data_IF_093322544087
#
_entry.id   IF_093322544087
#
_cell.length_a   1.000
_cell.length_b   1.000
_cell.length_c   1.000
_cell.angle_alpha   90.00
_cell.angle_beta   90.00
_cell.angle_gamma   90.00
#
_symmetry.space_group_name_H-M   'P 1'
#
loop_
_entity.id
_entity.type
_entity.pdbx_description
1 polymer ?
#
# COMPACT_ATOMS: atom_id res chain seq x y z
N UNK A 1 -9.34 -5.28 -3.17
CA UNK A 1 -7.57 -5.16 -2.60
C UNK A 1 -7.28 -6.00 -2.58
N UNK A 2 -6.14 -6.51 -3.33
CA UNK A 2 -5.34 -8.02 -3.23
C UNK A 2 -3.49 -6.93 -2.49
N UNK A 3 -3.30 -7.53 -1.25
CA UNK A 3 -2.41 -7.13 -1.10
C UNK A 3 -1.51 -8.91 -0.63
N UNK A 4 -0.43 -9.11 -1.40
CA UNK A 4 0.82 -10.13 -1.09
C UNK A 4 2.20 -8.90 -0.97
N UNK A 5 1.88 -8.45 -0.54
CA UNK A 5 3.45 -7.41 0.16
C UNK A 5 4.26 -8.32 1.46
N UNK A 6 4.03 -9.19 1.86
CA UNK A 6 4.64 -10.31 2.70
C UNK A 6 3.79 -10.07 4.32
N UNK A 7 3.83 -8.91 4.92
CA UNK A 7 3.82 -9.14 6.31
C UNK A 7 1.68 -9.34 6.73
N UNK A 8 1.47 -8.74 5.81
CA UNK A 8 -0.20 -8.84 6.13
C UNK A 8 -1.27 -9.17 4.87
N UNK A 9 -0.68 -10.54 3.93
CA UNK A 9 -1.13 -10.72 2.56
C UNK A 9 -2.71 -11.05 2.82
N UNK A 10 -3.32 -10.01 2.36
CA UNK A 10 -5.14 -10.46 2.25
C UNK A 10 -5.48 -9.89 0.90
N UNK A 11 -7.25 -10.53 0.80
CA UNK A 11 -8.33 -9.86 0.31
C UNK A 11 -8.92 -8.84 0.91
N UNK A 12 -9.29 -8.28 0.35
CA UNK A 12 -9.99 -6.83 1.04
C UNK A 12 -11.27 -6.94 -0.22
N UNK A 13 -12.95 -6.84 0.22
CA UNK A 13 -13.90 -6.65 -0.47
C UNK A 13 -14.92 -5.39 0.10
N UNK A 14 -14.32 -4.30 -0.56
CA UNK A 14 -15.56 -3.40 -0.12
C UNK A 14 -16.82 -3.08 -1.26
N UNK A 15 -17.90 -3.62 -0.24
CA UNK A 15 -19.41 -3.58 -0.91
C UNK A 15 -20.04 -2.56 0.06
N UNK A 16 -21.02 -1.62 -0.32
CA UNK A 16 -21.70 -0.73 0.07
C UNK A 16 -21.26 -0.04 1.77
N UNK A 17 -19.84 0.36 1.22
CA UNK A 17 -19.19 0.64 2.42
C UNK A 17 -18.23 0.05 3.61
N UNK A 18 -18.99 -1.28 3.19
CA UNK A 18 -18.43 -2.37 4.47
C UNK A 18 -17.13 -2.92 4.17
N UNK A 19 -16.09 -3.48 4.90
CA UNK A 19 -15.34 -3.53 4.04
C UNK A 19 -14.78 -4.94 5.26
N UNK A 20 -14.76 -6.26 3.83
CA UNK A 20 -14.46 -7.46 4.26
C UNK A 20 -13.12 -8.06 3.94
N UNK A 21 -12.45 -8.23 4.82
CA UNK A 21 -11.01 -8.56 4.81
C UNK A 21 -10.95 -10.68 5.47
N UNK A 22 -9.98 -11.20 4.52
CA UNK A 22 -9.38 -12.24 4.75
C UNK A 22 -7.60 -12.43 4.56
N UNK A 23 -7.14 -12.58 5.66
CA UNK A 23 -5.85 -13.08 5.48
C UNK A 23 -5.49 -14.49 4.48
N UNK A 24 -4.62 -13.81 4.00
CA UNK A 24 -4.39 -15.07 3.29
C UNK A 24 -2.42 -15.37 3.70
N UNK A 25 -2.49 -17.12 3.86
CA UNK A 25 -1.27 -17.52 4.59
C UNK A 25 0.14 -17.16 3.62
N UNK A 26 0.79 -16.24 4.11
CA UNK A 26 2.07 -15.95 3.51
C UNK A 26 3.17 -17.22 2.60
N UNK A 27 3.18 -18.43 3.54
CA UNK A 27 3.91 -19.46 2.56
C UNK A 27 3.34 -20.31 1.26
N UNK A 28 2.16 -19.68 1.27
CA UNK A 28 1.37 -20.63 0.12
C UNK A 28 0.64 -19.37 -1.07
N UNK A 29 1.44 -18.48 -1.19
CA UNK A 29 0.69 -17.61 -2.06
C UNK A 29 1.39 -18.07 -3.44
N UNK A 30 0.59 -18.49 -4.35
CA UNK A 30 0.93 -19.22 -5.61
C UNK A 30 -0.07 -18.57 -6.23
N UNK A 31 -0.57 -18.73 -7.49
CA UNK A 31 -0.84 -17.64 -8.34
C UNK A 31 -2.61 -18.63 -8.23
N UNK A 32 -2.62 -19.46 -8.25
CA UNK A 32 -3.60 -20.60 -8.48
C UNK A 32 -4.57 -20.53 -7.05
N UNK A 33 -3.66 -20.33 -6.21
CA UNK A 33 -4.40 -20.12 -4.35
C UNK A 33 -5.06 -19.00 -4.30
N UNK A 34 -4.00 -17.96 -4.82
CA UNK A 34 -4.94 -16.22 -5.27
C UNK A 34 -6.31 -16.18 -5.90
N UNK A 35 -6.03 -16.82 -6.84
CA UNK A 35 -7.10 -16.90 -7.76
C UNK A 35 -8.78 -17.65 -7.25
N UNK A 36 -8.42 -19.02 -6.90
CA UNK A 36 -9.43 -19.72 -6.24
C UNK A 36 -9.82 -18.85 -4.91
N UNK A 37 -9.32 -18.35 -3.88
CA UNK A 37 -9.20 -17.43 -2.99
C UNK A 37 -9.72 -16.18 -3.43
N UNK A 38 -9.52 -15.47 -4.40
CA UNK A 38 -10.33 -14.18 -4.88
C UNK A 38 -11.93 -15.15 -5.55
N UNK A 39 -12.21 -15.59 -5.85
CA UNK A 39 -13.04 -16.49 -6.21
C UNK A 39 -14.20 -16.89 -5.23
N UNK A 40 -13.86 -17.73 -4.20
CA UNK A 40 -14.57 -17.90 -3.45
C UNK A 40 -15.24 -16.53 -2.34
N UNK A 41 -14.17 -15.30 -2.22
CA UNK A 41 -14.49 -14.37 -1.64
C UNK A 41 -15.74 -14.01 -2.46
N UNK A 42 -15.43 -13.39 -3.41
CA UNK A 42 -16.41 -13.26 -4.63
C UNK A 42 -17.70 -13.77 -4.22
N UNK A 43 -17.35 -14.92 -4.28
CA UNK A 43 -18.67 -16.26 -4.46
C UNK A 43 -19.94 -15.46 -2.87
N UNK A 44 -18.88 -16.13 -2.02
CA UNK A 44 -19.27 -15.68 -0.39
C UNK A 44 -20.28 -14.53 -0.74
N UNK A 45 -20.13 -13.30 -0.86
CA UNK A 45 -20.78 -12.13 -0.62
C UNK A 45 -21.56 -11.73 -1.94
N UNK A 46 -21.71 -12.53 -2.94
CA UNK A 46 -22.40 -12.44 -3.93
C UNK A 46 -22.50 -11.52 -4.91
N UNK A 47 -20.69 -10.83 -5.31
CA UNK A 47 -20.21 -9.77 -5.91
C UNK A 47 -20.47 -10.21 -7.46
N UNK A 48 -20.93 -9.56 -8.20
CA UNK A 48 -20.35 -9.39 -10.23
C UNK A 48 -19.24 -8.76 -10.17
N UNK A 49 -18.58 -9.24 -10.88
CA UNK A 49 -17.27 -9.17 -11.54
C UNK A 49 -17.75 -8.54 -13.27
N UNK A 50 -17.57 -6.97 -13.25
CA UNK A 50 -17.79 -5.97 -14.50
C UNK A 50 -17.25 -4.71 -14.17
N UNK A 51 -17.02 -4.24 -15.58
CA UNK A 51 -16.53 -2.45 -16.00
C UNK A 51 -16.59 -1.95 -14.87
N UNK A 52 -17.51 -1.88 -14.10
CA UNK A 52 -17.58 -1.25 -13.01
C UNK A 52 -16.75 -1.49 -11.73
N UNK A 53 -16.31 -2.89 -11.50
CA UNK A 53 -15.37 -3.08 -10.62
C UNK A 53 -14.06 -2.27 -11.03
N UNK A 54 -13.42 -2.54 -9.59
CA UNK A 54 -12.35 -1.85 -9.42
C UNK A 54 -10.82 -2.56 -8.42
N UNK A 55 -10.01 -3.07 -8.87
CA UNK A 55 -9.43 -4.20 -8.02
C UNK A 55 -8.23 -2.93 -7.82
N UNK A 56 -7.73 -2.67 -6.45
CA UNK A 56 -6.58 -2.25 -5.88
C UNK A 56 -5.52 -3.21 -5.42
N UNK A 57 -4.44 -2.88 -5.52
CA UNK A 57 -3.30 -4.06 -5.68
C UNK A 57 -2.05 -2.83 -5.37
N UNK A 58 -1.58 -3.16 -3.85
CA UNK A 58 -0.39 -2.77 -3.00
C UNK A 58 0.63 -3.45 -4.06
N UNK A 59 1.83 -2.09 -4.88
CA UNK A 59 2.56 -2.34 -5.46
C UNK A 59 3.93 -2.81 -4.68
N UNK A 60 3.68 -2.53 -3.13
CA UNK A 60 5.24 -2.74 -2.45
C UNK A 60 5.54 -1.09 -1.75
N UNK A 61 6.54 -1.39 -1.18
CA UNK A 61 7.53 -2.17 -1.19
C UNK A 61 7.34 -3.94 -0.18
N UNK A 62 7.81 -4.78 -0.76
CA UNK A 62 7.47 -6.24 -0.01
C UNK A 62 7.95 -7.28 -0.23
N UNK A 63 7.32 -8.36 -0.57
CA UNK A 63 7.60 -9.71 -1.29
C UNK A 63 7.29 -9.48 -2.91
N UNK A 64 8.48 -9.46 -3.63
CA UNK A 64 8.74 -9.48 -4.81
C UNK A 64 7.59 -10.67 -5.55
N UNK A 65 7.89 -11.99 -5.25
CA UNK A 65 6.59 -12.86 -6.30
C UNK A 65 5.48 -12.57 -5.75
N UNK A 66 4.91 -12.22 -4.27
CA UNK A 66 3.27 -11.67 -4.01
C UNK A 66 3.22 -10.84 -4.90
N UNK A 67 4.00 -9.40 -4.93
CA UNK A 67 3.66 -8.61 -5.81
C UNK A 67 3.16 -9.28 -7.11
N UNK A 68 4.27 -9.66 -7.90
CA UNK A 68 3.88 -10.33 -9.14
C UNK A 68 3.01 -11.41 -9.49
N UNK A 69 2.61 -11.98 -8.20
CA UNK A 69 1.35 -12.62 -8.60
C UNK A 69 0.02 -12.07 -8.40
N UNK A 70 -0.09 -10.84 -7.94
CA UNK A 70 -1.07 -10.54 -7.86
C UNK A 70 -1.40 -9.21 -8.60
N UNK A 71 -0.46 -8.75 -9.26
CA UNK A 71 -0.69 -8.53 -10.74
C UNK A 71 -0.95 -9.03 -11.84
N UNK A 72 -0.47 -10.65 -12.12
CA UNK A 72 -0.62 -11.24 -12.95
C UNK A 72 -2.39 -11.49 -12.81
N UNK A 73 -2.57 -12.30 -11.34
CA UNK A 73 -4.10 -12.36 -11.19
C UNK A 73 -4.82 -10.94 -11.59
N UNK A 74 -4.85 -10.07 -11.39
CA UNK A 74 -5.45 -8.84 -11.54
C UNK A 74 -5.81 -8.59 -13.02
N UNK A 75 -4.75 -8.76 -13.22
CA UNK A 75 -4.28 -8.90 -15.02
C UNK A 75 -5.08 -9.72 -15.78
N UNK A 76 -5.02 -10.61 -15.46
CA UNK A 76 -5.95 -12.43 -15.71
C UNK A 76 -7.72 -12.06 -15.61
N UNK A 77 -8.15 -11.63 -14.47
CA UNK A 77 -9.39 -10.82 -14.01
C UNK A 77 -9.88 -9.95 -14.96
N UNK A 78 -9.10 -8.72 -15.19
CA UNK A 78 -9.07 -7.52 -16.10
C UNK A 78 -9.70 -7.93 -17.58
N UNK A 79 -8.19 -8.96 -17.94
CA UNK A 79 -8.95 -9.19 -19.24
C UNK A 79 -10.42 -10.25 -20.08
N UNK A 80 -10.62 -11.02 -18.70
CA UNK A 80 -11.74 -11.34 -18.67
C UNK A 80 -13.43 -10.87 -18.48
N UNK A 81 -13.20 -10.02 -17.73
CA UNK A 81 -13.61 -8.95 -16.39
C UNK A 81 -14.02 -8.02 -17.31
N UNK A 82 -13.35 -7.25 -17.79
CA UNK A 82 -13.14 -6.03 -18.57
C UNK A 82 -13.56 -5.05 -17.00
N UNK A 83 -12.57 -5.22 -15.79
CA UNK A 83 -12.71 -4.66 -14.52
C UNK A 83 -11.60 -3.91 -14.76
N UNK A 84 -11.42 -2.93 -13.78
CA UNK A 84 -10.29 -1.35 -13.85
C UNK A 84 -9.61 -1.89 -12.93
N UNK A 85 -8.28 -1.65 -12.71
CA UNK A 85 -7.22 -2.40 -12.20
C UNK A 85 -6.53 -0.91 -11.75
N UNK A 86 -5.84 -0.37 -10.60
CA UNK A 86 -5.58 0.46 -10.00
C UNK A 86 -4.14 -0.02 -8.84
N UNK A 87 -3.32 1.14 -8.99
CA UNK A 87 -2.27 0.36 -7.62
C UNK A 87 -1.80 1.65 -6.82
N UNK A 88 -1.49 0.76 -5.86
CA UNK A 88 -0.64 2.05 -4.80
C UNK A 88 0.18 1.38 -3.69
N UNK A 89 1.04 1.82 -3.28
CA UNK A 89 1.93 1.66 -2.15
C UNK A 89 1.37 1.78 -1.08
N UNK A 90 2.83 1.07 0.10
CA UNK A 90 2.82 0.98 1.11
C UNK A 90 3.27 2.40 1.43
N UNK A 91 4.05 3.08 1.58
CA UNK A 91 4.13 4.25 1.39
C UNK A 91 2.71 5.55 1.60
N UNK A 92 2.32 5.44 0.57
CA UNK A 92 1.01 6.07 0.44
C UNK A 92 0.20 5.57 1.32
N UNK A 93 -0.32 4.70 1.44
CA UNK A 93 -1.26 4.08 2.32
C UNK A 93 -1.08 4.42 3.45
N UNK A 94 0.05 4.71 4.14
CA UNK A 94 0.75 4.44 5.55
C UNK A 94 0.79 6.27 5.89
N UNK A 95 0.58 6.91 4.54
CA UNK A 95 1.03 8.55 4.87
C UNK A 95 -0.52 8.98 4.76
N UNK A 96 -1.72 8.31 4.13
CA UNK A 96 -3.33 8.88 3.88
C UNK A 96 -4.22 9.32 4.67
N UNK A 97 -3.79 8.85 6.15
CA UNK A 97 -4.49 9.68 7.07
C UNK A 97 -3.85 11.01 7.57
N UNK A 98 -2.79 11.26 7.35
CA UNK A 98 -2.22 12.67 7.64
C UNK A 98 -2.02 14.00 6.35
N UNK A 99 -2.71 13.48 5.49
CA UNK A 99 -2.83 13.80 4.11
C UNK A 99 -3.71 15.60 4.16
N UNK A 100 -4.26 15.21 5.31
CA UNK A 100 -5.21 16.43 5.70
C UNK A 100 -4.42 17.59 6.58
N UNK A 101 -3.16 17.20 7.07
CA UNK A 101 -2.26 18.49 7.60
C UNK A 101 -1.89 19.26 6.92
N UNK A 102 -1.94 18.98 5.60
CA UNK A 102 -1.30 19.77 4.03
C UNK A 102 -0.12 20.35 4.34
N UNK A 103 0.81 19.10 5.35
CA UNK A 103 1.97 19.67 5.67
C UNK A 103 3.37 18.55 4.77
N UNK A 104 4.32 18.95 4.37
CA UNK A 104 5.26 18.09 3.67
C UNK A 104 5.17 16.76 4.79
N UNK A 105 5.81 15.52 4.16
CA UNK A 105 5.50 14.41 4.63
C UNK A 105 6.73 13.49 4.13
N UNK A 106 7.32 12.38 5.31
CA UNK A 106 8.39 11.66 5.27
C UNK A 106 7.95 10.47 5.39
N UNK A 107 7.09 9.40 4.27
CA UNK A 107 6.58 8.18 4.68
C UNK A 107 8.03 7.28 4.59
N UNK A 108 7.76 6.68 5.97
CA UNK A 108 8.94 5.73 6.32
C UNK A 108 8.87 4.23 5.71
N UNK A 109 9.46 3.34 5.14
CA UNK A 109 9.69 2.14 5.12
C UNK A 109 10.86 1.50 5.70
N UNK A 110 10.84 -0.31 6.17
CA UNK A 110 12.18 -0.69 6.45
C UNK A 110 11.95 -2.09 5.36
N UNK A 111 12.97 -2.12 4.30
CA UNK A 111 12.81 -3.39 4.03
C UNK A 111 14.56 -4.14 4.42
N UNK A 112 14.63 -5.50 4.37
CA UNK A 112 15.85 -5.93 4.74
C UNK A 112 16.81 -5.12 5.55
N UNK A 113 16.12 -4.74 6.52
CA UNK A 113 17.27 -3.60 7.03
C UNK A 113 17.51 -2.41 7.03
N UNK A 114 17.24 -2.48 5.80
CA UNK A 114 17.15 -0.71 4.97
C UNK A 114 16.16 0.44 5.46
N UNK A 115 16.29 1.22 5.14
CA UNK A 115 15.40 2.07 5.82
C UNK A 115 14.99 2.60 4.42
N UNK A 116 13.60 3.07 3.95
CA UNK A 116 13.11 3.72 2.67
C UNK A 116 12.20 4.96 2.94
N UNK A 117 12.12 5.77 2.23
CA UNK A 117 11.09 6.94 2.50
C UNK A 117 10.74 7.35 1.46
N UNK A 118 9.34 7.59 0.62
CA UNK A 118 8.87 8.58 0.04
C UNK A 118 8.35 10.12 0.76
N UNK A 119 8.91 10.98 -0.16
CA UNK A 119 8.57 12.40 0.22
C UNK A 119 7.13 12.82 -0.50
N UNK A 120 6.77 13.06 0.54
CA UNK A 120 5.01 13.88 0.07
C UNK A 120 5.01 15.53 0.20
N UNK A 121 4.82 16.30 -0.63
CA UNK A 121 4.91 17.36 -0.86
C UNK A 121 3.66 17.56 -1.30
N UNK A 122 2.98 18.90 -0.57
CA UNK A 122 1.74 19.38 -0.86
C UNK A 122 1.86 21.03 -1.34
N UNK A 123 1.59 20.72 -2.50
CA UNK A 123 1.07 21.91 -3.51
C UNK A 123 0.04 22.20 -4.16
N UNK A 124 -0.95 22.37 -3.53
CA UNK A 124 -2.70 22.28 -4.02
C UNK A 124 -3.15 20.83 -3.76
N UNK A 125 -2.22 19.80 -4.66
CA UNK A 125 -2.28 18.30 -4.41
C UNK A 125 -1.16 17.80 -3.71
N UNK A 126 -0.91 16.47 -3.21
CA UNK A 126 -0.06 16.23 -3.00
C UNK A 126 0.74 15.17 -4.01
N UNK A 127 1.88 15.09 -4.20
CA UNK A 127 2.56 14.40 -5.02
C UNK A 127 3.68 13.79 -3.80
N UNK A 128 3.70 12.61 -4.86
CA UNK A 128 4.91 11.96 -3.50
C UNK A 128 6.36 11.52 -4.81
N UNK A 129 7.33 11.65 -4.31
CA UNK A 129 8.41 11.00 -5.06
C UNK A 129 8.61 9.72 -5.27
N UNK A 130 9.47 9.09 -5.85
CA UNK A 130 10.04 8.09 -5.79
C UNK A 130 10.86 7.45 -4.48
N UNK A 131 10.27 6.24 -4.37
CA UNK A 131 11.23 5.82 -2.76
C UNK A 131 12.73 5.78 -2.84
N UNK A 132 12.89 6.51 -2.36
CA UNK A 132 15.02 6.68 -2.06
C UNK A 132 15.46 6.03 -0.45
N UNK A 133 16.78 5.43 -0.96
CA UNK A 133 17.08 4.97 0.73
C UNK A 133 17.13 6.30 1.69
N UNK A 134 16.86 5.86 3.09
CA UNK A 134 17.54 7.23 4.36
C UNK A 134 18.50 6.51 5.19
N UNK A 135 19.25 7.34 5.52
CA UNK A 135 19.92 7.03 6.73
C UNK A 135 19.40 7.72 7.89
N UNK A 136 18.68 7.25 8.40
CA UNK A 136 18.52 7.41 9.82
C UNK A 136 19.38 8.52 10.83
N UNK A 137 20.33 8.09 10.73
CA UNK A 137 21.74 8.54 11.53
C UNK A 137 22.25 10.08 11.15
N UNK A 138 21.22 10.56 9.76
CA UNK A 138 21.57 12.01 9.35
C UNK A 138 20.11 12.16 9.23
N UNK A 139 19.12 12.09 10.16
CA UNK A 139 17.41 13.18 9.38
C UNK A 139 18.16 13.91 8.99
N UNK A 140 16.61 14.25 7.91
CA UNK A 140 16.37 15.55 6.88
C UNK A 140 16.25 16.55 7.72
N UNK A 141 16.92 17.90 8.18
CA UNK A 141 16.86 19.01 8.69
C UNK A 141 15.68 19.38 8.96
N UNK A 142 14.62 19.24 7.97
CA UNK A 142 13.44 20.12 7.71
C UNK A 142 12.30 20.26 8.37
N UNK A 143 11.11 21.06 8.10
CA UNK A 143 10.16 20.54 8.83
C UNK A 143 9.33 20.01 8.69
N UNK A 144 9.51 18.58 8.21
CA UNK A 144 8.56 17.51 7.58
C UNK A 144 8.17 16.54 9.27
N UNK A 145 6.93 16.21 8.41
CA UNK A 145 6.08 14.86 9.56
C UNK A 145 6.60 13.84 8.85
N UNK A 146 7.29 12.71 9.83
CA UNK A 146 7.57 11.16 9.82
C UNK A 146 6.26 10.38 10.11
N UNK A 147 6.21 9.67 8.87
CA UNK A 147 4.89 8.58 9.17
C UNK A 147 5.71 7.08 9.19
N UNK A 148 5.69 6.85 10.52
CA UNK A 148 6.44 5.74 10.69
C UNK A 148 5.86 4.68 10.74
N UNK A 149 5.67 3.10 10.10
CA UNK A 149 4.68 2.13 10.44
C UNK A 149 4.42 1.90 12.18
N UNK A 150 3.42 1.23 12.20
CA UNK A 150 3.82 0.72 14.06
C UNK A 150 5.00 -0.46 14.42
N UNK A 151 5.29 -1.40 13.43
CA UNK A 151 5.96 -2.29 13.32
C UNK A 151 7.56 -1.86 13.67
N UNK A 152 7.85 -0.85 13.35
CA UNK A 152 9.24 -0.43 13.46
C UNK A 152 9.57 0.52 14.73
N UNK A 153 8.44 1.33 14.93
CA UNK A 153 8.49 2.38 15.67
C UNK A 153 9.53 2.31 17.32
N UNK A 154 10.10 0.63 17.42
CA UNK A 154 10.89 0.68 18.29
C UNK A 154 11.95 0.29 17.89
N UNK A 155 12.31 0.69 16.70
CA UNK A 155 13.82 0.61 16.21
C UNK A 155 14.34 2.18 17.08
N UNK A 156 16.02 1.44 16.71
CA UNK A 156 16.84 2.77 17.71
C UNK A 156 17.14 3.76 17.04
N UNK A 157 16.99 3.63 15.55
CA UNK A 157 17.06 5.03 14.78
C UNK A 157 15.83 5.70 14.54
N UNK A 158 14.87 4.95 14.82
CA UNK A 158 13.75 5.44 14.70
C UNK A 158 13.47 6.86 16.19
N UNK A 159 13.53 5.98 17.06
CA UNK A 159 13.90 6.35 18.38
C UNK A 159 14.92 7.97 18.70
N UNK A 160 15.83 7.99 17.68
CA UNK A 160 16.67 8.85 17.85
C UNK A 160 15.63 10.23 16.71
N UNK A 161 14.78 10.11 15.93
CA UNK A 161 14.20 11.34 15.38
C UNK A 161 12.90 12.46 16.81
N UNK A 162 12.73 13.34 16.15
CA UNK A 162 12.45 14.51 16.95
C UNK A 162 10.85 13.82 16.60
N UNK A 163 10.09 13.49 17.94
CA UNK A 163 9.31 12.54 18.63
C UNK A 163 7.87 13.55 18.37
N UNK A 164 7.95 14.99 18.74
CA UNK A 164 6.72 15.87 17.83
C UNK A 164 6.73 15.94 16.33
N UNK A 165 7.45 15.45 15.87
CA UNK A 165 6.98 15.45 14.31
C UNK A 165 7.10 13.81 13.44
N UNK A 166 6.74 13.09 14.64
CA UNK A 166 6.50 11.74 14.18
C UNK A 166 5.23 11.08 14.20
N UNK A 167 4.32 10.47 13.56
CA UNK A 167 3.28 10.13 13.53
C UNK A 167 2.94 8.24 13.25
N UNK A 168 2.73 7.67 14.35
CA UNK A 168 3.06 5.79 14.10
C UNK A 168 1.63 6.12 13.21
N UNK A 169 1.45 5.05 12.40
CA UNK A 169 0.65 4.63 11.71
C UNK A 169 0.47 3.19 11.72
N UNK A 170 -1.09 2.12 12.13
CA UNK A 170 -1.28 1.12 11.99
C UNK A 170 -1.54 1.00 10.47
N UNK A 171 -1.58 -0.47 10.36
CA UNK A 171 -1.21 -0.69 8.51
C UNK A 171 -2.76 -1.15 8.51
N UNK A 172 -3.64 -0.30 7.44
CA UNK A 172 -5.05 -0.10 7.43
C UNK A 172 -5.74 -0.21 6.14
N UNK A 173 -5.74 -1.06 5.31
CA UNK A 173 -6.48 -1.05 4.00
C UNK A 173 -7.92 0.00 3.95
N UNK A 174 -8.31 0.28 4.58
CA UNK A 174 -9.38 0.67 4.75
C UNK A 174 -9.30 2.28 4.12
N UNK A 175 -7.81 2.99 4.91
CA UNK A 175 -7.38 3.99 4.09
C UNK A 175 -7.11 4.29 2.71
N UNK A 176 -7.21 3.44 1.84
CA UNK A 176 -7.37 2.91 0.45
C UNK A 176 -8.42 4.44 0.03
N UNK A 177 -9.60 4.71 0.77
CA UNK A 177 -10.45 5.54 0.30
C UNK A 177 -9.76 6.76 0.24
N UNK A 178 -8.90 7.23 1.51
CA UNK A 178 -7.82 8.58 1.52
C UNK A 178 -7.10 8.55 0.02
N UNK A 179 -6.65 7.58 -0.18
CA UNK A 179 -5.74 7.47 -1.66
C UNK A 179 -6.39 7.77 -2.79
N UNK A 180 -7.87 7.21 -2.86
CA UNK A 180 -8.67 7.23 -4.03
C UNK A 180 -9.16 8.96 -3.89
N UNK A 181 -9.78 9.51 -2.90
CA UNK A 181 -10.39 11.02 -2.71
C UNK A 181 -8.98 11.66 -3.21
N UNK A 182 -8.01 11.54 -2.42
CA UNK A 182 -6.63 12.61 -3.05
C UNK A 182 -6.11 11.74 -4.39
N UNK A 183 -6.13 11.21 -5.00
CA UNK A 183 -5.93 10.65 -6.58
C UNK A 183 -4.82 10.69 -6.50
N UNK A 184 -4.41 9.16 -5.48
CA UNK A 184 -2.54 8.88 -5.16
C UNK A 184 -2.70 7.36 -5.42
N UNK A 185 -4.20 6.91 -6.43
CA UNK A 185 -3.88 5.65 -6.65
C UNK A 185 -3.97 5.78 -8.77
N UNK A 186 -2.84 4.89 -9.01
CA UNK A 186 -2.47 4.79 -10.58
C UNK A 186 -3.12 3.90 -11.10
N UNK A 187 -3.46 4.04 -12.24
CA UNK A 187 -4.09 2.92 -13.62
C UNK A 187 -3.17 3.08 -14.73
N UNK A 188 -2.30 3.88 -14.83
CA UNK A 188 -1.35 3.86 -16.07
C UNK A 188 -0.22 2.61 -16.03
N UNK A 189 0.93 2.97 -16.47
CA UNK A 189 1.52 1.54 -16.47
C UNK A 189 1.81 0.63 -15.26
N UNK A 190 1.33 -0.40 -15.14
CA UNK A 190 1.08 -1.04 -13.19
C UNK A 190 2.31 -1.90 -13.74
N UNK A 191 3.10 -1.70 -12.89
CA UNK A 191 4.64 -2.24 -12.42
C UNK A 191 4.74 -2.45 -10.65
N UNK A 192 5.58 -3.57 -10.80
CA UNK A 192 6.01 -3.62 -9.01
C UNK A 192 7.10 -2.21 -8.59
N UNK A 193 6.81 -2.07 -7.67
CA UNK A 193 7.77 -1.03 -7.18
C UNK A 193 9.23 -1.57 -6.32
N UNK A 194 9.85 -1.75 -7.22
CA UNK A 194 11.24 -2.32 -6.73
C UNK A 194 12.71 -0.99 -6.17
N UNK A 195 12.96 -1.54 -4.93
CA UNK A 195 14.09 -0.44 -3.76
C UNK A 195 15.48 -1.25 -4.60
N UNK A 196 16.27 -0.17 -4.75
CA UNK A 196 17.47 -0.55 -5.17
C UNK A 196 18.26 0.06 -3.92
#
# INVERSE_FOLDING_TARGET
IIDCTGKNDSITLKVNNKFFTKKIQTNLIKSEILTLEIANFIKKYNVELNNSFSIFINVGPGSFSGVRISLAVAKGIQIVKNTNIYTYNSFLLNASPYLKEKKEIISIQKTNKLYYFSRGIFDSEYRFTSPEKIDLSKPPKAEFIFIVPDEIKNDALIKNLNYEKIRITEYNLKNIDLLIENKLVENKLIKPLYLS
#
